data_IF_972281989621
#
_entry.id   IF_972281989621
#
_cell.length_a   1.000
_cell.length_b   1.000
_cell.length_c   1.000
_cell.angle_alpha   90.00
_cell.angle_beta   90.00
_cell.angle_gamma   90.00
#
_symmetry.space_group_name_H-M   'P 1'
#
loop_
_entity.id
_entity.type
_entity.pdbx_description
1 polymer ?
#
# COMPACT_ATOMS: atom_id res chain seq x y z
N UNK A 1 36.04 7.06 7.10
CA UNK A 1 36.24 8.23 6.65
C UNK A 1 34.88 7.41 5.38
N UNK A 2 33.66 7.11 4.99
CA UNK A 2 32.90 7.02 4.00
C UNK A 2 32.88 7.91 3.19
N UNK A 3 32.96 6.98 1.78
CA UNK A 3 32.24 8.25 0.23
C UNK A 3 31.14 8.57 0.04
N UNK A 4 30.39 9.69 -0.10
CA UNK A 4 29.20 10.26 -0.37
C UNK A 4 28.49 9.17 -0.83
N UNK A 5 27.44 9.21 -0.48
CA UNK A 5 25.97 8.49 -1.44
C UNK A 5 26.20 8.94 -2.70
N UNK A 6 25.91 8.52 -3.90
CA UNK A 6 26.03 8.96 -5.14
C UNK A 6 24.30 8.57 -5.68
N UNK A 7 23.68 9.72 -5.76
CA UNK A 7 22.43 9.38 -6.26
C UNK A 7 22.65 9.40 -8.11
N UNK A 8 22.13 7.80 -8.00
CA UNK A 8 22.05 7.21 -9.31
C UNK A 8 21.22 7.76 -10.42
N UNK A 9 19.86 8.48 -9.89
CA UNK A 9 18.58 8.47 -10.38
C UNK A 9 17.77 9.36 -9.58
N UNK A 10 16.65 9.90 -10.16
CA UNK A 10 15.75 10.82 -9.38
C UNK A 10 14.71 10.59 -10.59
N UNK A 11 13.83 9.40 -10.42
CA UNK A 11 12.79 9.46 -10.89
C UNK A 11 11.74 10.36 -11.11
N UNK A 12 11.46 10.68 -11.34
CA UNK A 12 10.20 11.49 -11.32
C UNK A 12 8.76 11.32 -11.34
N UNK A 13 8.48 10.32 -9.69
CA UNK A 13 7.28 9.97 -9.50
C UNK A 13 6.52 10.66 -9.54
N UNK A 14 5.18 11.55 -9.74
CA UNK A 14 4.70 12.41 -9.19
C UNK A 14 3.11 11.52 -8.51
N UNK A 15 3.61 10.81 -7.73
CA UNK A 15 2.38 10.24 -6.91
C UNK A 15 1.95 10.73 -4.94
N UNK A 16 0.54 11.21 -5.63
CA UNK A 16 0.05 11.90 -4.37
C UNK A 16 -0.55 10.71 -3.12
N UNK A 17 0.03 10.79 -2.19
CA UNK A 17 -0.35 9.98 -0.63
C UNK A 17 -1.63 10.77 -0.74
N UNK A 18 -2.40 10.14 -0.60
CA UNK A 18 -4.04 10.54 -1.04
C UNK A 18 -4.50 10.43 0.22
N UNK A 19 -3.83 9.25 1.15
CA UNK A 19 -4.08 8.44 2.58
C UNK A 19 -3.00 8.10 3.05
N UNK A 20 -2.58 7.99 4.34
CA UNK A 20 -1.67 7.13 5.23
C UNK A 20 -2.57 6.07 6.06
N UNK A 21 -2.30 5.25 6.64
CA UNK A 21 -2.90 4.42 7.35
C UNK A 21 -1.57 3.89 8.08
N UNK A 22 -1.74 3.81 9.50
CA UNK A 22 -0.80 3.19 10.48
C UNK A 22 -1.65 2.06 10.97
N UNK A 23 -1.08 0.96 10.48
CA UNK A 23 -1.63 -0.56 10.66
C UNK A 23 -1.23 -1.54 11.63
N UNK A 24 -1.29 -2.17 12.82
CA UNK A 24 -0.53 -2.88 13.57
C UNK A 24 -1.55 -4.51 13.66
N UNK A 25 -0.80 -5.44 13.33
CA UNK A 25 -0.64 -6.71 13.02
C UNK A 25 -0.40 -7.79 13.73
N UNK A 26 -1.37 -9.09 14.35
CA UNK A 26 -0.55 -9.90 15.30
C UNK A 26 -0.44 -11.08 14.24
N UNK A 27 1.07 -12.04 13.82
CA UNK A 27 1.25 -13.37 13.12
C UNK A 27 1.00 -14.57 14.14
N UNK A 28 0.72 -15.44 14.18
CA UNK A 28 0.76 -16.74 14.89
C UNK A 28 1.46 -17.88 14.07
N UNK A 29 2.19 -18.26 14.30
CA UNK A 29 3.25 -19.38 13.44
C UNK A 29 3.61 -20.58 14.51
N UNK A 30 3.22 -21.98 14.22
CA UNK A 30 3.42 -22.75 15.17
C UNK A 30 4.88 -23.67 14.38
N UNK A 31 6.32 -23.81 14.86
CA UNK A 31 7.48 -24.47 14.51
C UNK A 31 7.11 -25.90 13.91
N UNK A 32 7.34 -26.18 13.29
CA UNK A 32 7.42 -27.63 12.30
C UNK A 32 8.76 -28.49 13.25
N UNK A 33 8.74 -29.24 13.54
CA UNK A 33 9.63 -30.58 13.61
C UNK A 33 10.19 -30.74 12.97
N UNK A 34 10.56 -30.40 11.29
CA UNK A 34 11.14 -31.06 10.79
C UNK A 34 13.07 -30.41 10.19
N UNK A 35 12.96 -29.29 10.71
CA UNK A 35 13.83 -27.79 10.55
C UNK A 35 14.62 -27.39 11.58
N UNK A 36 13.79 -27.87 13.03
CA UNK A 36 14.30 -27.55 14.13
C UNK A 36 14.73 -28.38 15.25
N UNK A 37 15.62 -28.11 15.99
CA UNK A 37 16.17 -29.00 17.00
C UNK A 37 14.62 -29.47 17.87
N UNK A 38 14.73 -30.76 18.18
CA UNK A 38 13.74 -31.34 19.17
C UNK A 38 12.88 -30.90 19.92
N UNK A 39 13.80 -29.68 20.76
CA UNK A 39 13.82 -28.89 21.53
C UNK A 39 12.60 -27.72 21.49
N UNK A 40 12.30 -27.76 20.00
CA UNK A 40 12.05 -26.49 20.03
C UNK A 40 10.57 -26.61 18.89
N UNK A 41 10.63 -28.07 18.67
CA UNK A 41 9.55 -28.81 17.75
C UNK A 41 8.25 -28.76 18.59
N UNK A 42 7.01 -28.56 17.99
CA UNK A 42 5.61 -28.09 18.52
C UNK A 42 5.54 -26.98 19.53
N UNK A 43 6.91 -26.04 19.66
CA UNK A 43 6.34 -24.63 20.14
C UNK A 43 5.55 -23.42 19.65
N UNK A 44 4.99 -23.09 19.89
CA UNK A 44 3.77 -22.35 19.36
C UNK A 44 4.49 -20.69 19.53
N UNK A 45 4.64 -19.97 18.62
CA UNK A 45 5.50 -18.48 18.30
C UNK A 45 4.45 -17.48 17.82
N UNK A 46 4.33 -16.04 18.68
CA UNK A 46 3.65 -15.10 18.37
C UNK A 46 4.03 -14.17 17.72
N UNK A 47 4.43 -14.12 16.36
CA UNK A 47 5.32 -12.70 16.04
C UNK A 47 4.37 -11.70 15.43
N UNK A 48 4.40 -10.55 17.05
CA UNK A 48 3.55 -9.34 16.54
C UNK A 48 4.52 -8.39 15.56
N UNK A 49 3.78 -8.05 13.88
CA UNK A 49 4.32 -7.35 12.85
C UNK A 49 3.53 -6.09 13.20
N UNK A 50 4.19 -5.28 13.42
CA UNK A 50 3.80 -3.71 13.16
C UNK A 50 4.51 -2.52 12.09
N UNK A 51 3.64 -2.04 11.06
CA UNK A 51 3.93 -1.34 9.74
C UNK A 51 3.09 -0.19 9.55
N UNK A 52 3.85 0.20 8.76
CA UNK A 52 2.37 1.26 7.91
C UNK A 52 2.23 0.73 6.23
N UNK A 53 1.20 1.50 5.59
CA UNK A 53 0.76 1.26 4.46
C UNK A 53 0.04 2.02 3.64
N UNK A 54 0.11 2.87 2.50
CA UNK A 54 -0.34 3.75 2.42
C UNK A 54 -0.87 3.40 0.99
N UNK A 55 -2.25 4.36 0.90
CA UNK A 55 -3.08 4.47 -0.70
C UNK A 55 -2.88 5.44 -1.20
N UNK A 56 -2.20 5.13 -2.25
CA UNK A 56 -1.78 5.72 -3.25
C UNK A 56 -2.28 6.00 -4.74
N UNK A 57 -2.12 7.14 -5.55
CA UNK A 57 -3.13 7.64 -6.59
C UNK A 57 -2.34 7.92 -7.46
N UNK A 58 -1.61 7.57 -8.43
CA UNK A 58 -0.86 7.90 -9.33
C UNK A 58 -1.11 9.22 -10.32
N UNK A 59 -0.62 10.39 -10.35
CA UNK A 59 -1.34 11.60 -10.58
C UNK A 59 -0.43 11.65 -12.32
N UNK A 60 0.46 11.02 -12.49
CA UNK A 60 1.47 10.65 -13.58
C UNK A 60 0.59 10.02 -14.76
N UNK A 61 -0.75 9.44 -14.45
CA UNK A 61 -1.52 8.85 -15.00
C UNK A 61 -2.78 9.51 -15.24
N UNK A 62 -3.49 10.52 -14.74
CA UNK A 62 -4.11 11.52 -14.57
C UNK A 62 -4.46 11.99 -15.48
N UNK A 63 -5.42 12.05 -16.75
CA UNK A 63 -6.01 12.44 -17.63
C UNK A 63 -7.02 13.79 -17.51
N UNK A 64 -7.31 15.31 -17.79
CA UNK A 64 -7.75 15.93 -17.42
C UNK A 64 -8.37 16.37 -18.82
N UNK A 65 -10.24 16.62 -19.01
CA UNK A 65 -10.67 17.46 -20.18
C UNK A 65 -11.73 18.40 -19.51
N UNK A 66 -11.62 19.56 -20.05
CA UNK A 66 -12.26 21.11 -20.37
C UNK A 66 -13.43 20.61 -21.23
N UNK A 67 -14.55 20.93 -20.54
CA UNK A 67 -16.03 20.71 -21.56
C UNK A 67 -16.93 22.52 -20.96
N UNK A 68 -17.02 23.03 -22.34
CA UNK A 68 -17.56 24.50 -21.71
C UNK A 68 -19.01 24.21 -23.03
N UNK A 69 -19.90 24.41 -21.84
CA UNK A 69 -21.23 24.62 -22.40
C UNK A 69 -21.48 25.63 -23.41
N UNK A 70 -22.06 26.05 -24.28
CA UNK A 70 -21.93 27.43 -25.31
C UNK A 70 -23.44 27.59 -25.07
N UNK A 71 -24.36 27.50 -24.21
CA UNK A 71 -25.56 28.07 -23.63
C UNK A 71 -25.04 28.48 -22.38
N UNK A 72 -24.39 28.35 -21.86
CA UNK A 72 -24.17 29.12 -20.28
C UNK A 72 -22.83 29.31 -20.38
N UNK A 73 -21.96 29.21 -21.00
CA UNK A 73 -20.63 29.27 -21.08
C UNK A 73 -19.81 28.75 -19.67
N UNK A 74 -20.44 27.57 -18.95
CA UNK A 74 -20.17 26.64 -18.16
C UNK A 74 -18.81 26.04 -17.93
N UNK A 75 -17.60 25.77 -17.40
CA UNK A 75 -16.49 25.20 -17.40
C UNK A 75 -16.30 24.14 -16.41
N UNK A 76 -16.85 22.87 -17.02
CA UNK A 76 -16.78 21.51 -16.53
C UNK A 76 -15.24 20.83 -16.81
N UNK A 77 -14.85 20.60 -15.77
CA UNK A 77 -13.50 19.94 -15.61
C UNK A 77 -13.60 18.38 -15.47
N UNK A 78 -13.29 17.35 -16.25
CA UNK A 78 -13.17 15.91 -15.88
C UNK A 78 -11.80 15.53 -15.98
N UNK A 79 -11.64 14.82 -15.08
CA UNK A 79 -10.73 14.36 -14.18
C UNK A 79 -10.43 12.48 -14.24
N UNK A 80 -9.97 11.91 -15.54
CA UNK A 80 -10.27 10.15 -15.24
C UNK A 80 -8.78 9.79 -14.56
N UNK A 81 -8.90 9.44 -13.23
CA UNK A 81 -8.37 9.11 -12.30
C UNK A 81 -7.60 7.42 -12.29
N UNK A 82 -6.80 6.67 -12.41
CA UNK A 82 -6.60 5.09 -12.01
C UNK A 82 -6.97 5.02 -10.46
N UNK A 83 -7.42 4.13 -10.40
CA UNK A 83 -8.39 3.41 -9.52
C UNK A 83 -6.73 3.59 -7.74
N UNK A 84 -7.04 3.74 -6.63
CA UNK A 84 -5.92 4.10 -5.40
C UNK A 84 -5.38 2.19 -5.65
N UNK A 85 -4.09 2.75 -4.91
CA UNK A 85 -3.48 1.26 -5.25
C UNK A 85 -2.48 0.87 -3.57
N UNK A 86 -2.12 0.33 -3.18
CA UNK A 86 -1.33 0.37 -1.77
C UNK A 86 0.00 0.51 -2.33
N UNK A 87 0.81 1.45 -1.10
CA UNK A 87 1.85 1.22 -1.27
C UNK A 87 2.88 0.31 -0.74
N UNK A 88 4.22 -0.25 -1.19
CA UNK A 88 4.98 -0.97 -0.53
C UNK A 88 5.11 -1.15 1.23
N UNK A 89 4.20 -1.98 1.98
CA UNK A 89 4.55 -1.95 3.61
C UNK A 89 5.81 -2.10 4.11
N UNK A 90 5.99 -0.78 5.12
CA UNK A 90 7.16 -0.85 5.96
C UNK A 90 6.75 -1.73 7.04
N UNK A 91 7.72 -2.42 7.23
CA UNK A 91 7.45 -3.07 9.27
C UNK A 91 8.30 -2.20 9.96
N UNK A 92 7.94 -2.01 10.75
CA UNK A 92 8.88 -1.79 11.82
C UNK A 92 9.43 -2.50 12.66
N UNK A 93 10.82 -2.83 12.17
CA UNK A 93 11.52 -3.78 12.86
C UNK A 93 11.74 -3.72 14.24
N UNK A 94 11.29 -2.55 14.80
CA UNK A 94 12.36 -1.92 16.07
C UNK A 94 10.60 -2.80 17.30
N UNK A 95 9.41 -2.27 16.52
CA UNK A 95 8.65 -2.36 17.20
C UNK A 95 7.54 -4.32 17.08
N UNK A 96 8.32 -4.58 15.66
CA UNK A 96 8.15 -5.85 15.38
C UNK A 96 8.81 -6.91 16.31
N UNK A 97 8.31 -8.25 17.21
CA UNK A 97 8.64 -8.76 18.24
C UNK A 97 8.70 -9.79 18.10
N UNK A 98 8.80 -10.94 18.49
CA UNK A 98 8.39 -12.37 18.94
C UNK A 98 7.96 -12.01 20.29
N UNK A 99 6.39 -11.90 20.88
CA UNK A 99 5.69 -11.19 21.95
C UNK A 99 5.19 -12.63 23.13
N UNK A 100 5.65 -14.13 22.47
CA UNK A 100 5.15 -15.01 23.31
C UNK A 100 5.64 -16.54 22.94
N UNK A 101 6.64 -16.75 24.25
CA UNK A 101 7.12 -18.04 23.44
C UNK A 101 6.75 -18.87 25.07
N UNK A 102 5.67 -20.00 25.12
CA UNK A 102 4.93 -20.79 26.03
C UNK A 102 6.79 -21.18 26.31
N UNK A 103 7.08 -21.57 27.80
CA UNK A 103 8.34 -22.17 28.23
C UNK A 103 9.53 -21.64 28.34
N UNK A 104 9.85 -20.46 28.31
CA UNK A 104 10.91 -19.90 28.64
C UNK A 104 12.09 -20.32 28.01
N UNK A 105 12.02 -20.90 26.16
CA UNK A 105 13.15 -20.71 25.83
C UNK A 105 13.55 -19.58 24.48
N UNK A 106 12.68 -18.28 25.26
CA UNK A 106 12.77 -17.23 24.32
C UNK A 106 14.28 -17.29 23.94
N UNK A 107 15.21 -17.19 24.79
CA UNK A 107 16.89 -17.18 24.60
C UNK A 107 17.08 -18.28 22.62
N UNK A 108 16.72 -19.60 23.14
CA UNK A 108 17.08 -20.51 22.29
C UNK A 108 16.18 -20.11 20.47
N UNK A 109 14.62 -19.76 20.69
CA UNK A 109 14.34 -19.13 19.35
C UNK A 109 15.15 -17.75 18.75
N UNK A 110 15.52 -17.07 19.96
CA UNK A 110 16.26 -16.32 19.65
C UNK A 110 17.44 -16.16 18.71
N UNK A 111 18.02 -17.25 19.06
CA UNK A 111 18.94 -18.07 18.62
C UNK A 111 19.04 -18.94 17.64
N UNK A 112 17.50 -19.05 17.37
CA UNK A 112 16.77 -20.29 16.12
C UNK A 112 17.07 -19.48 14.79
N UNK A 113 16.60 -18.32 15.32
CA UNK A 113 16.07 -17.29 13.97
C UNK A 113 17.47 -16.69 13.58
N UNK A 114 18.51 -16.62 14.73
CA UNK A 114 19.61 -15.52 14.26
C UNK A 114 20.60 -17.07 13.46
N UNK A 115 20.66 -18.03 13.53
CA UNK A 115 21.45 -18.85 12.83
C UNK A 115 19.91 -19.40 11.60
N UNK A 116 18.88 -19.13 11.40
CA UNK A 116 18.12 -19.29 10.45
C UNK A 116 17.32 -17.97 10.13
N UNK A 117 18.41 -17.21 9.39
CA UNK A 117 17.90 -15.80 9.26
C UNK A 117 16.55 -15.95 7.54
N UNK A 118 16.01 -16.90 7.09
CA UNK A 118 15.56 -17.72 6.33
C UNK A 118 13.90 -17.41 7.35
N UNK A 119 13.99 -18.26 8.23
CA UNK A 119 12.76 -18.46 8.65
C UNK A 119 12.47 -17.19 9.25
N UNK A 120 12.81 -16.68 9.82
CA UNK A 120 12.87 -14.63 10.45
C UNK A 120 12.38 -14.15 9.11
N UNK A 121 12.48 -13.99 8.08
CA UNK A 121 12.32 -13.44 6.51
C UNK A 121 10.71 -13.71 6.66
N UNK A 122 10.19 -15.13 6.23
CA UNK A 122 9.11 -15.67 6.15
C UNK A 122 8.06 -15.42 6.96
N UNK A 123 8.59 -15.15 8.60
CA UNK A 123 7.56 -14.56 9.59
C UNK A 123 7.29 -12.77 8.87
N UNK A 124 8.02 -12.13 8.61
CA UNK A 124 7.83 -10.79 8.08
C UNK A 124 6.99 -10.82 6.98
N UNK A 125 7.66 -11.82 6.26
CA UNK A 125 6.93 -11.56 4.84
C UNK A 125 5.16 -12.28 5.44
N UNK A 126 4.75 -12.73 5.93
CA UNK A 126 3.48 -13.25 6.40
C UNK A 126 3.15 -12.08 7.43
N UNK A 127 3.97 -11.15 8.33
CA UNK A 127 3.35 -10.10 8.91
C UNK A 127 2.87 -8.97 7.52
N UNK A 128 3.99 -9.10 6.85
CA UNK A 128 3.44 -7.84 5.24
C UNK A 128 2.21 -8.42 4.74
N UNK A 129 1.97 -9.83 4.16
CA UNK A 129 0.73 -9.69 3.45
C UNK A 129 -0.37 -9.96 4.63
N UNK A 130 -0.47 -9.69 5.97
CA UNK A 130 -1.10 -9.48 6.86
C UNK A 130 -1.46 -7.88 7.11
N UNK A 131 -0.64 -7.53 7.23
CA UNK A 131 -0.55 -5.63 7.41
C UNK A 131 -1.48 -5.54 5.96
N UNK A 132 -1.02 -5.76 5.08
CA UNK A 132 -1.84 -5.32 3.57
C UNK A 132 -3.46 -5.99 3.64
N UNK A 133 -3.74 -7.17 3.73
CA UNK A 133 -5.07 -7.78 3.79
C UNK A 133 -5.85 -6.86 4.34
N UNK A 134 -4.92 -6.85 6.29
CA UNK A 134 -6.12 -5.53 7.28
C UNK A 134 -6.26 -4.18 6.60
N UNK A 135 -4.95 -3.74 5.50
CA UNK A 135 -5.30 -2.32 4.74
C UNK A 135 -6.50 -2.16 4.01
N UNK A 136 -6.47 -3.51 3.69
CA UNK A 136 -7.94 -3.32 2.57
C UNK A 136 -8.98 -3.23 3.17
N UNK A 137 -8.99 -4.22 4.17
CA UNK A 137 -10.04 -4.30 4.67
C UNK A 137 -10.78 -2.99 5.42
N UNK A 138 -9.77 -2.31 6.24
CA UNK A 138 -9.97 -0.98 6.62
C UNK A 138 -10.44 0.11 6.04
N UNK A 139 -10.40 -0.03 4.59
CA UNK A 139 -10.83 1.21 3.64
C UNK A 139 -10.16 2.06 3.20
N UNK A 140 -8.60 1.85 3.40
CA UNK A 140 -7.60 2.84 2.67
C UNK A 140 -7.70 3.02 1.74
N UNK A 141 -7.76 2.50 0.57
CA UNK A 141 -7.74 2.75 -0.80
C UNK A 141 -8.86 3.67 -1.00
N UNK A 142 -10.29 3.37 -0.35
CA UNK A 142 -11.81 4.33 -0.67
C UNK A 142 -11.41 5.79 0.28
N UNK A 143 -10.68 5.76 0.72
CA UNK A 143 -9.71 6.99 1.71
C UNK A 143 -8.97 8.01 1.27
N UNK A 144 -7.89 6.95 0.22
CA UNK A 144 -7.03 7.85 -0.60
C UNK A 144 -7.87 8.20 -2.01
N UNK A 145 -9.21 7.56 -2.63
CA UNK A 145 -9.72 7.91 -3.53
C UNK A 145 -10.34 9.59 -3.18
N UNK A 146 -11.26 9.04 -1.87
CA UNK A 146 -11.72 10.34 -1.80
C UNK A 146 -11.00 11.53 -1.57
N UNK A 147 -9.97 11.49 -0.93
CA UNK A 147 -8.91 12.51 -0.61
C UNK A 147 -8.31 13.16 -1.95
N UNK A 148 -8.31 11.83 -3.01
CA UNK A 148 -7.85 12.39 -4.11
C UNK A 148 -8.78 13.46 -4.87
N UNK A 149 -9.99 12.86 -4.99
CA UNK A 149 -11.48 13.57 -5.43
C UNK A 149 -11.11 14.60 -4.76
N UNK A 150 -10.75 14.98 -3.27
CA UNK A 150 -11.50 16.26 -3.21
C UNK A 150 -9.87 17.59 -3.53
N UNK A 151 -9.05 16.72 -3.19
CA UNK A 151 -7.59 17.53 -3.70
C UNK A 151 -8.08 18.15 -5.52
N UNK A 152 -7.98 17.23 -6.57
CA UNK A 152 -8.60 17.58 -7.84
C UNK A 152 -9.50 18.79 -7.79
N UNK A 153 -10.59 18.70 -6.96
CA UNK A 153 -11.66 19.45 -7.26
C UNK A 153 -11.45 20.69 -6.49
N UNK A 154 -10.91 21.05 -5.63
CA UNK A 154 -10.22 22.20 -4.99
C UNK A 154 -9.48 22.46 -5.71
N UNK A 155 -8.75 22.21 -6.72
CA UNK A 155 -7.78 22.76 -7.56
C UNK A 155 -8.06 23.18 -8.85
N UNK A 156 -9.19 22.18 -9.50
CA UNK A 156 -10.08 23.04 -10.91
C UNK A 156 -10.85 24.05 -10.08
N UNK A 157 -11.58 24.14 -8.85
CA UNK A 157 -12.26 25.33 -8.59
C UNK A 157 -11.51 26.52 -8.44
N UNK A 158 -10.48 26.18 -7.95
CA UNK A 158 -9.60 27.52 -7.80
C UNK A 158 -8.98 28.08 -9.69
N UNK A 159 -8.67 27.21 -10.16
CA UNK A 159 -8.43 27.43 -11.82
C UNK A 159 -9.50 27.85 -12.53
N UNK A 160 -10.76 28.00 -11.93
CA UNK A 160 -12.21 28.69 -12.33
C UNK A 160 -12.97 28.09 -13.25
N UNK A 161 -13.07 26.48 -12.95
CA UNK A 161 -13.97 25.22 -12.58
C UNK A 161 -15.45 25.93 -12.63
N UNK A 162 -16.23 25.88 -12.94
CA UNK A 162 -17.88 25.88 -12.36
C UNK A 162 -18.27 24.45 -11.96
N UNK A 163 -18.05 23.62 -12.71
CA UNK A 163 -18.36 22.02 -12.20
C UNK A 163 -17.04 21.11 -12.33
N UNK A 164 -17.28 20.47 -11.73
CA UNK A 164 -15.90 19.34 -11.53
C UNK A 164 -16.23 17.84 -11.37
N UNK A 165 -15.93 16.91 -12.29
CA UNK A 165 -15.86 15.64 -12.78
C UNK A 165 -15.07 14.54 -12.25
N UNK A 166 -14.91 13.83 -11.20
CA UNK A 166 -13.73 13.04 -10.92
C UNK A 166 -13.93 11.63 -10.88
N UNK A 167 -13.30 10.78 -12.14
CA UNK A 167 -13.88 9.50 -12.20
C UNK A 167 -12.89 8.70 -12.05
N UNK A 168 -13.15 7.27 -11.21
CA UNK A 168 -11.73 6.20 -10.97
C UNK A 168 -12.33 5.28 -12.08
N UNK A 169 -10.89 5.35 -13.19
CA UNK A 169 -11.42 3.86 -14.49
C UNK A 169 -9.82 3.31 -13.80
N UNK A 170 -10.27 2.01 -14.45
CA UNK A 170 -9.01 1.32 -14.03
C UNK A 170 -8.42 1.15 -15.97
N UNK A 171 -7.53 1.79 -16.16
CA UNK A 171 -6.52 1.77 -17.45
C UNK A 171 -6.62 0.55 -18.26
N UNK A 172 -7.16 -0.55 -17.93
CA UNK A 172 -7.42 -1.56 -18.72
C UNK A 172 -8.40 -1.76 -19.14
N UNK A 173 -9.58 -1.39 -18.75
CA UNK A 173 -11.05 -0.70 -19.46
C UNK A 173 -11.25 -0.14 -20.35
N UNK A 174 -10.30 0.86 -20.60
CA UNK A 174 -9.97 2.25 -21.76
C UNK A 174 -10.16 0.91 -23.30
N UNK A 175 -9.13 -0.13 -23.14
CA UNK A 175 -9.15 -0.77 -24.38
C UNK A 175 -10.25 -1.35 -24.91
N UNK A 176 -11.82 -1.81 -24.50
CA UNK A 176 -12.40 -2.75 -24.69
C UNK A 176 -13.92 -1.73 -25.20
N UNK A 177 -13.75 -0.36 -25.05
CA UNK A 177 -14.85 0.30 -25.62
C UNK A 177 -14.68 0.77 -27.15
N UNK A 178 -13.59 0.76 -27.89
CA UNK A 178 -13.49 1.11 -29.13
C UNK A 178 -13.59 0.26 -30.50
N UNK A 179 -14.17 -0.94 -29.85
CA UNK A 179 -14.37 -1.93 -31.05
C UNK A 179 -15.99 -2.32 -31.18
N UNK A 180 -16.84 -1.61 -32.05
CA UNK A 180 -18.05 -1.97 -32.26
C UNK A 180 -17.94 -0.94 -33.42
N UNK A 181 -17.74 -1.37 -34.69
CA UNK A 181 -18.45 -0.67 -35.94
C UNK A 181 -20.19 -2.09 -36.03
N UNK A 182 -20.35 -1.08 -36.61
CA UNK A 182 -22.01 -1.30 -37.22
C UNK A 182 -21.80 -2.42 -37.76
N UNK A 183 -23.18 -3.48 -37.55
CA UNK A 183 -23.58 -4.21 -39.17
C UNK A 183 -25.01 -3.81 -38.49
#
# INVERSE_FOLDING_TARGET
>A
RSAPPLLLSLEDQADLHAASGNIQVLVDREIDVRYVPGFLAGERVVYQAVGSVDGVVSLSEVKSRIVVDQETNERTVIFTVPPARLSEVHLDLQESKVVQSDNGLFNKIADFFRDNPGELQELQNMGIDKIEAAALESGVLDLAERNARTTLTDLAERAGADAVVVEFVDPLEETTSTSRPAA
#
